data_IF_768041692204
#
_entry.id   IF_768041692204
#
_cell.length_a   1.000
_cell.length_b   1.000
_cell.length_c   1.000
_cell.angle_alpha   90.00
_cell.angle_beta   90.00
_cell.angle_gamma   90.00
#
_symmetry.space_group_name_H-M   'P 1'
#
loop_
_entity.id
_entity.type
_entity.pdbx_description
1 polymer ?
#
# COMPACT_ATOMS: atom_id res chain seq x y z
N UNK A 1 19.03 -13.89 10.94
CA UNK A 1 19.06 -14.19 12.24
C UNK A 1 17.46 -13.37 13.36
N UNK A 2 17.52 -12.18 12.47
CA UNK A 2 16.37 -11.18 12.67
C UNK A 2 15.02 -11.61 12.92
N UNK A 3 14.68 -12.27 11.60
CA UNK A 3 13.56 -13.08 11.78
C UNK A 3 12.75 -14.05 13.35
N UNK A 4 13.87 -14.78 13.70
CA UNK A 4 13.89 -15.88 14.96
C UNK A 4 14.08 -14.63 16.25
N UNK A 5 15.33 -13.83 15.95
CA UNK A 5 15.21 -12.87 17.54
C UNK A 5 14.07 -12.30 17.47
N UNK A 6 13.23 -11.49 16.74
CA UNK A 6 12.51 -10.88 16.86
C UNK A 6 11.03 -11.32 16.99
N UNK A 7 11.01 -12.79 16.58
CA UNK A 7 9.30 -13.61 17.00
C UNK A 7 10.07 -13.95 18.01
N UNK A 8 10.27 -13.77 19.19
CA UNK A 8 10.84 -14.30 20.49
C UNK A 8 10.80 -13.09 21.47
N UNK A 9 10.87 -11.85 20.99
CA UNK A 9 10.82 -10.52 21.61
C UNK A 9 9.38 -10.14 21.79
N UNK A 10 8.99 -9.56 22.97
CA UNK A 10 7.69 -8.87 22.71
C UNK A 10 7.74 -7.16 22.87
N UNK A 11 8.85 -6.34 22.89
CA UNK A 11 9.45 -5.75 22.63
C UNK A 11 10.71 -5.29 21.65
N UNK A 12 11.00 -4.62 20.79
CA UNK A 12 12.10 -4.23 20.24
C UNK A 12 13.29 -3.16 20.90
N UNK A 13 14.03 -3.85 20.94
CA UNK A 13 15.02 -2.66 21.31
C UNK A 13 15.61 -1.38 20.84
N UNK A 14 16.35 -1.08 21.22
CA UNK A 14 16.59 0.18 20.52
C UNK A 14 17.95 -0.46 19.27
N UNK A 15 18.98 -0.84 20.04
CA UNK A 15 19.80 -1.71 19.68
C UNK A 15 19.61 -2.82 18.50
N UNK A 16 18.42 -3.15 18.13
CA UNK A 16 17.63 -3.71 17.04
C UNK A 16 17.47 -2.85 15.55
N UNK A 17 17.14 -1.73 16.29
CA UNK A 17 16.72 -0.69 15.34
C UNK A 17 18.00 -0.06 14.54
N UNK A 18 18.81 -0.27 15.32
CA UNK A 18 20.23 0.27 14.80
C UNK A 18 20.94 -1.00 14.01
N UNK A 19 20.90 -2.13 14.58
CA UNK A 19 21.12 -2.82 13.23
C UNK A 19 20.33 -2.72 12.02
N UNK A 20 18.96 -2.34 12.04
CA UNK A 20 18.23 -2.37 11.21
C UNK A 20 18.93 -1.07 9.77
N UNK A 21 19.03 -0.55 10.76
CA UNK A 21 19.46 0.89 10.05
C UNK A 21 20.88 0.94 9.84
N UNK A 22 21.33 0.10 10.13
CA UNK A 22 22.78 -0.03 9.92
C UNK A 22 23.25 -1.30 8.30
N UNK A 23 21.92 -1.64 8.42
CA UNK A 23 21.88 -2.79 6.65
C UNK A 23 21.04 -2.06 6.01
N UNK A 24 19.98 -1.82 6.15
CA UNK A 24 19.25 -1.26 5.25
C UNK A 24 19.34 0.33 5.13
N UNK A 25 19.38 0.99 6.06
CA UNK A 25 19.60 2.42 5.85
C UNK A 25 18.11 3.17 6.78
N UNK A 26 18.06 4.53 6.83
CA UNK A 26 17.82 4.99 8.14
C UNK A 26 15.97 5.37 7.92
N UNK A 27 16.11 5.14 6.21
CA UNK A 27 14.30 5.27 5.73
C UNK A 27 13.18 4.17 6.44
N UNK A 28 13.97 2.75 6.24
CA UNK A 28 13.31 1.60 6.27
C UNK A 28 13.63 1.94 8.15
N UNK A 29 14.50 1.86 8.83
CA UNK A 29 14.54 1.55 9.72
C UNK A 29 13.75 2.82 10.76
N UNK A 30 13.02 4.12 10.33
CA UNK A 30 12.16 5.04 10.59
C UNK A 30 10.59 4.23 10.77
N UNK A 31 10.28 3.48 9.54
CA UNK A 31 9.05 2.62 9.54
C UNK A 31 8.95 1.70 10.40
N UNK A 32 9.72 0.81 11.01
CA UNK A 32 10.36 0.01 12.22
C UNK A 32 9.98 1.07 13.44
N UNK A 33 10.52 1.82 13.47
CA UNK A 33 10.07 2.72 15.06
C UNK A 33 8.89 3.25 15.10
N UNK A 34 8.50 4.02 13.87
CA UNK A 34 7.35 3.91 13.34
C UNK A 34 6.31 3.32 13.97
N UNK A 35 6.15 2.25 13.48
CA UNK A 35 5.45 0.99 13.83
C UNK A 35 4.97 0.69 15.45
N UNK A 36 6.82 0.49 16.18
CA UNK A 36 6.31 0.01 17.33
C UNK A 36 6.03 1.17 18.39
N UNK A 37 6.35 2.71 17.86
CA UNK A 37 5.58 3.70 18.91
C UNK A 37 4.01 3.80 18.37
N UNK A 38 4.03 3.65 17.25
CA UNK A 38 2.30 3.28 16.59
C UNK A 38 1.40 2.42 17.62
N UNK A 39 2.05 0.83 17.87
CA UNK A 39 1.66 -0.68 18.49
C UNK A 39 1.65 0.10 19.95
N UNK A 40 2.57 1.06 20.53
CA UNK A 40 2.47 0.77 21.81
C UNK A 40 1.30 1.95 22.21
N UNK A 41 1.58 2.66 21.36
CA UNK A 41 0.22 3.88 21.56
C UNK A 41 -0.81 3.72 21.36
N UNK A 42 -1.09 2.64 20.55
CA UNK A 42 -2.72 1.66 20.34
C UNK A 42 -3.26 1.67 21.67
N UNK A 43 -2.33 0.86 22.59
CA UNK A 43 -2.76 0.04 23.66
C UNK A 43 -3.85 0.89 24.97
N UNK A 44 -3.64 2.65 24.86
CA UNK A 44 -4.91 3.47 25.24
C UNK A 44 -6.21 3.74 24.70
N UNK A 45 -6.75 3.83 23.36
CA UNK A 45 -7.69 3.67 23.07
C UNK A 45 -8.33 2.32 23.14
N UNK A 46 -7.30 1.66 22.92
CA UNK A 46 -7.70 -0.36 22.79
C UNK A 46 -8.47 -0.34 24.21
N UNK A 47 -7.57 0.23 25.31
CA UNK A 47 -7.97 -0.15 26.62
C UNK A 47 -9.08 0.74 26.78
N UNK A 48 -9.38 1.92 26.67
CA UNK A 48 -10.81 2.85 26.86
C UNK A 48 -11.52 2.20 25.63
N UNK A 49 -11.14 1.50 24.68
CA UNK A 49 -12.48 1.05 23.94
C UNK A 49 -13.36 -0.34 24.58
N UNK A 50 -12.16 -0.96 25.03
CA UNK A 50 -13.11 -2.10 25.45
C UNK A 50 -13.68 -2.26 26.73
N UNK A 51 -13.44 -0.76 27.57
CA UNK A 51 -14.10 -0.57 28.63
C UNK A 51 -15.61 -0.13 28.40
N UNK A 52 -15.12 0.55 27.42
CA UNK A 52 -16.63 1.40 26.94
C UNK A 52 -17.86 0.38 26.32
N UNK A 53 -17.28 -0.37 25.26
CA UNK A 53 -17.57 -1.25 25.18
C UNK A 53 -18.28 -2.35 25.83
N UNK A 54 -17.87 -2.62 27.16
CA UNK A 54 -18.08 -3.55 27.83
C UNK A 54 -19.44 -3.17 29.26
N UNK A 55 -19.16 -2.02 29.58
CA UNK A 55 -19.66 -0.88 30.61
C UNK A 55 -20.33 0.06 29.87
N UNK A 56 -20.19 0.77 28.54
CA UNK A 56 -20.56 2.37 27.88
C UNK A 56 -21.25 1.69 27.43
N UNK A 57 -22.60 3.06 26.43
CA UNK A 57 -23.55 3.34 25.78
C UNK A 57 -22.86 3.02 24.69
N UNK A 58 -23.40 2.04 23.08
CA UNK A 58 -22.63 2.56 21.76
C UNK A 58 -22.95 3.91 21.36
N UNK A 59 -21.97 4.92 20.87
CA UNK A 59 -21.91 6.15 20.74
C UNK A 59 -21.76 7.12 21.17
N UNK A 60 -20.60 6.84 21.87
CA UNK A 60 -20.25 7.75 23.35
C UNK A 60 -19.93 8.74 23.28
N UNK A 61 -19.85 9.74 23.03
CA UNK A 61 -19.71 11.11 23.28
C UNK A 61 -18.21 11.57 24.19
N UNK A 62 -17.86 10.61 25.26
CA UNK A 62 -16.78 10.30 25.83
C UNK A 62 -15.83 10.12 25.73
N UNK A 63 -16.44 8.50 24.66
CA UNK A 63 -15.24 8.29 23.70
C UNK A 63 -14.56 9.01 22.29
N UNK A 64 -15.34 9.45 21.75
CA UNK A 64 -14.78 10.21 20.86
C UNK A 64 -14.04 11.00 21.23
N UNK A 65 -14.38 12.37 22.18
CA UNK A 65 -13.94 13.51 22.88
C UNK A 65 -12.13 12.56 22.94
N UNK A 66 -11.98 11.54 24.02
CA UNK A 66 -10.89 10.75 24.64
C UNK A 66 -9.98 10.17 23.01
N UNK A 67 -10.38 9.93 22.03
CA UNK A 67 -9.55 9.35 21.09
C UNK A 67 -9.39 10.67 19.96
N UNK A 68 -10.13 11.75 19.84
CA UNK A 68 -9.69 12.94 19.30
C UNK A 68 -7.99 13.10 20.18
N UNK A 69 -9.01 13.65 21.97
CA UNK A 69 -7.48 13.91 22.61
C UNK A 69 -6.46 13.09 22.14
N UNK A 70 -6.20 11.81 22.15
CA UNK A 70 -5.71 11.07 21.97
C UNK A 70 -4.33 11.48 20.75
N UNK A 71 -5.38 11.63 19.50
CA UNK A 71 -5.04 11.52 17.81
C UNK A 71 -4.03 12.98 18.11
N UNK A 72 -4.14 13.80 18.96
CA UNK A 72 -3.36 15.18 18.74
C UNK A 72 -2.28 14.65 19.64
N UNK A 73 -2.19 14.21 20.61
CA UNK A 73 -1.33 13.74 21.25
C UNK A 73 -0.08 13.12 21.25
N UNK A 74 -0.83 11.73 20.05
CA UNK A 74 0.25 10.48 19.77
C UNK A 74 1.04 11.60 18.69
N UNK A 75 0.02 12.67 17.76
CA UNK A 75 0.90 13.07 16.87
C UNK A 75 2.04 14.49 17.09
N UNK A 76 1.80 14.71 18.30
CA UNK A 76 2.97 15.92 19.04
C UNK A 76 4.08 14.98 19.21
N UNK A 77 3.37 13.93 19.94
CA UNK A 77 4.58 12.91 20.69
C UNK A 77 5.59 12.03 19.70
N UNK A 78 4.95 11.79 18.22
CA UNK A 78 5.99 11.35 17.37
C UNK A 78 6.18 12.34 16.31
N UNK A 79 6.36 13.40 16.56
CA UNK A 79 7.10 14.90 16.29
C UNK A 79 8.03 15.06 16.82
N UNK A 80 7.74 14.80 17.98
CA UNK A 80 8.90 15.11 19.11
C UNK A 80 9.99 13.66 18.81
N UNK A 81 9.52 12.46 18.69
CA UNK A 81 10.72 11.45 18.68
C UNK A 81 10.96 11.43 17.38
N UNK A 82 9.85 11.67 16.59
CA UNK A 82 11.17 12.20 15.43
C UNK A 82 12.38 12.83 14.99
N UNK A 83 12.31 13.84 15.66
CA UNK A 83 13.07 15.16 16.14
C UNK A 83 14.95 14.65 17.05
N UNK A 84 14.36 13.40 17.86
CA UNK A 84 14.87 12.96 18.46
C UNK A 84 16.33 11.54 18.03
N UNK A 85 15.23 11.02 17.01
CA UNK A 85 15.72 10.10 15.97
C UNK A 85 16.68 10.65 15.05
N UNK A 86 16.21 11.52 14.56
CA UNK A 86 17.30 12.44 13.38
C UNK A 86 18.19 12.82 14.65
N UNK A 87 18.54 13.95 15.39
CA UNK A 87 19.65 13.90 16.21
C UNK A 87 20.28 12.39 16.91
N UNK A 88 19.94 11.53 17.06
CA UNK A 88 20.91 10.11 17.73
C UNK A 88 21.36 9.81 16.20
N UNK A 89 20.93 9.65 15.33
CA UNK A 89 20.90 9.38 13.94
C UNK A 89 22.31 9.85 13.18
N UNK A 90 22.06 11.43 13.43
CA UNK A 90 23.42 12.52 12.50
C UNK A 90 22.37 12.74 11.57
N UNK A 91 21.16 12.39 11.33
CA UNK A 91 20.65 12.23 9.68
C UNK A 91 19.54 14.05 9.86
N UNK A 92 19.77 15.12 10.87
CA UNK A 92 19.06 16.02 10.91
C UNK A 92 19.55 17.03 9.77
N UNK A 93 18.28 17.41 8.75
CA UNK A 93 18.61 17.94 7.69
C UNK A 93 19.09 17.90 6.54
N UNK A 94 18.91 16.13 6.08
CA UNK A 94 19.82 15.42 4.78
C UNK A 94 19.29 16.05 4.15
N UNK A 95 17.78 16.70 3.72
CA UNK A 95 16.89 16.81 2.64
C UNK A 95 17.53 18.05 2.01
N UNK A 96 18.16 18.61 2.84
CA UNK A 96 19.14 20.20 2.13
C UNK A 96 20.52 19.53 1.32
N UNK A 97 20.78 18.31 1.30
CA UNK A 97 21.91 17.53 1.31
C UNK A 97 21.71 16.54 0.04
N UNK A 98 20.26 16.25 -0.38
CA UNK A 98 19.84 14.91 -1.15
C UNK A 98 20.02 15.59 -2.21
N UNK A 99 20.63 14.56 -3.23
CA UNK A 99 21.12 14.31 -4.53
C UNK A 99 20.09 14.98 -5.60
N UNK A 100 20.16 15.43 -6.71
CA UNK A 100 18.80 16.28 -7.51
C UNK A 100 18.53 15.19 -8.32
N UNK A 101 17.08 14.97 -8.96
CA UNK A 101 16.94 13.96 -9.59
C UNK A 101 17.24 14.17 -11.34
N UNK A 102 17.58 13.28 -11.49
CA UNK A 102 18.41 12.97 -13.29
C UNK A 102 17.13 13.73 -13.86
N UNK A 103 15.50 13.30 -13.77
CA UNK A 103 14.69 14.09 -15.05
C UNK A 103 14.71 15.37 -14.62
N UNK A 104 15.16 16.00 -13.30
CA UNK A 104 15.06 17.64 -13.29
C UNK A 104 15.89 18.39 -14.45
N UNK A 105 14.49 18.98 -14.75
CA UNK A 105 15.04 20.23 -15.97
C UNK A 105 14.77 21.68 -15.45
N UNK A 106 15.88 22.51 -15.54
CA UNK A 106 16.17 23.88 -14.67
C UNK A 106 16.00 24.91 -16.03
N UNK A 107 15.12 26.09 -15.43
CA UNK A 107 15.04 26.95 -16.76
C UNK A 107 16.23 27.81 -16.86
N UNK A 108 17.35 27.81 -15.42
CA UNK A 108 18.37 29.04 -15.84
C UNK A 108 19.35 27.96 -15.13
N UNK A 109 20.73 28.68 -15.52
CA UNK A 109 21.88 28.37 -14.66
C UNK A 109 21.74 29.55 -13.31
N UNK A 110 21.93 29.24 -12.32
CA UNK A 110 22.28 29.53 -11.10
C UNK A 110 23.53 29.29 -10.88
N UNK A 111 24.27 30.35 -10.09
CA UNK A 111 25.47 30.04 -8.96
C UNK A 111 24.99 29.92 -7.18
N UNK A 112 25.14 28.75 -7.14
CA UNK A 112 24.87 28.44 -5.87
C UNK A 112 25.99 29.57 -4.75
N UNK A 113 25.01 30.41 -3.86
CA UNK A 113 25.95 31.40 -2.84
C UNK A 113 26.78 31.23 -1.68
N UNK A 114 26.67 29.57 -1.81
CA UNK A 114 27.06 28.64 -0.48
C UNK A 114 28.42 27.98 -1.11
N UNK A 115 28.33 27.02 -2.32
CA UNK A 115 29.03 26.32 -3.12
C UNK A 115 29.89 27.04 -4.02
N UNK A 116 29.71 27.99 -4.60
CA UNK A 116 29.99 28.25 -5.32
C UNK A 116 29.98 27.36 -6.88
N UNK A 117 29.17 26.54 -6.88
CA UNK A 117 28.75 25.51 -7.80
C UNK A 117 27.59 26.39 -9.01
N UNK A 118 27.68 25.75 -10.55
CA UNK A 118 26.83 26.27 -11.11
C UNK A 118 25.67 25.32 -11.04
N UNK A 119 24.26 25.48 -10.98
CA UNK A 119 23.33 24.47 -10.61
C UNK A 119 22.36 24.95 -11.23
N UNK A 120 21.28 24.11 -11.82
CA UNK A 120 19.90 24.23 -13.00
C UNK A 120 18.96 25.00 -11.68
N UNK A 121 18.42 25.98 -12.03
CA UNK A 121 17.14 26.64 -11.39
C UNK A 121 15.90 26.58 -11.56
N UNK A 122 14.79 26.14 -11.32
CA UNK A 122 13.53 26.30 -11.75
C UNK A 122 12.77 27.11 -10.38
N UNK A 123 12.24 28.45 -11.11
CA UNK A 123 11.76 29.60 -10.33
C UNK A 123 10.39 28.44 -9.30
N UNK A 124 10.37 28.99 -7.91
CA UNK A 124 9.25 28.65 -7.37
C UNK A 124 7.81 29.08 -7.65
N UNK A 125 7.79 30.28 -8.15
CA UNK A 125 6.48 30.65 -8.77
C UNK A 125 5.59 29.79 -9.92
N UNK A 126 6.86 29.75 -10.60
CA UNK A 126 6.60 28.36 -11.71
C UNK A 126 5.72 27.22 -11.14
N UNK A 127 6.47 27.01 -9.89
CA UNK A 127 6.18 25.84 -9.88
C UNK A 127 4.79 25.36 -9.23
N UNK A 128 4.82 27.07 -8.15
CA UNK A 128 3.33 26.98 -7.60
C UNK A 128 1.47 27.41 -8.68
N UNK A 129 2.43 27.92 -9.77
CA UNK A 129 1.22 27.50 -10.51
C UNK A 129 1.11 26.76 -11.05
N UNK A 130 1.85 25.49 -11.62
CA UNK A 130 1.74 24.29 -11.77
C UNK A 130 1.08 23.95 -11.12
N UNK A 131 1.46 23.79 -9.44
CA UNK A 131 0.62 23.05 -8.59
C UNK A 131 -0.89 23.33 -8.69
N UNK A 132 -1.01 24.71 -8.67
CA UNK A 132 -2.23 25.33 -9.11
C UNK A 132 -2.99 24.68 -9.96
N UNK A 133 -2.61 24.84 -11.32
CA UNK A 133 -3.10 24.09 -12.46
C UNK A 133 -3.31 22.83 -12.48
N UNK A 134 -2.38 22.17 -11.38
CA UNK A 134 -3.25 20.70 -11.29
C UNK A 134 -4.04 20.27 -10.45
N UNK A 135 -4.19 21.49 -9.61
CA UNK A 135 -5.46 20.77 -8.82
C UNK A 135 -6.76 20.80 -8.91
N UNK A 136 -7.65 21.18 -10.01
CA UNK A 136 -8.54 20.77 -10.47
C UNK A 136 -8.54 19.40 -11.27
N UNK A 137 -7.32 18.99 -11.83
CA UNK A 137 -7.62 17.76 -12.16
C UNK A 137 -7.10 16.87 -10.91
N UNK A 138 -6.71 16.69 -9.85
CA UNK A 138 -6.97 16.18 -8.64
C UNK A 138 -8.55 16.21 -8.75
N UNK A 139 -8.97 17.49 -7.88
CA UNK A 139 -10.75 17.49 -7.58
C UNK A 139 -11.44 16.59 -8.75
N UNK A 140 -11.19 16.72 -9.96
CA UNK A 140 -11.96 16.18 -10.75
C UNK A 140 -12.07 14.87 -11.07
N UNK A 141 -10.79 13.99 -10.71
CA UNK A 141 -10.56 12.81 -10.43
C UNK A 141 -11.31 12.64 -9.11
N UNK A 142 -11.17 12.95 -8.17
CA UNK A 142 -11.53 12.72 -6.60
C UNK A 142 -12.76 13.01 -6.99
N UNK A 143 -13.99 13.63 -7.47
CA UNK A 143 -14.83 13.37 -7.79
C UNK A 143 -15.25 12.52 -8.63
N UNK A 144 -14.71 12.35 -10.05
CA UNK A 144 -15.23 11.20 -10.79
C UNK A 144 -15.16 9.53 -9.80
N UNK A 145 -14.06 9.39 -8.74
CA UNK A 145 -14.37 7.92 -8.01
C UNK A 145 -14.80 8.93 -7.56
N UNK A 146 -15.16 9.46 -6.55
CA UNK A 146 -16.38 9.71 -5.95
C UNK A 146 -18.13 8.81 -6.39
N UNK A 147 -18.44 9.71 -7.56
CA UNK A 147 -19.43 9.46 -8.26
C UNK A 147 -19.09 7.51 -8.08
N UNK A 148 -18.12 7.28 -9.15
CA UNK A 148 -18.24 5.34 -9.28
C UNK A 148 -18.57 5.13 -8.10
N UNK A 149 -18.02 5.64 -6.79
CA UNK A 149 -17.91 4.43 -5.53
C UNK A 149 -19.26 4.77 -5.03
N UNK A 150 -19.97 5.97 -5.26
CA UNK A 150 -21.23 5.74 -4.98
C UNK A 150 -22.52 5.17 -5.65
N UNK A 151 -21.78 5.23 -6.50
CA UNK A 151 -22.99 4.00 -8.31
C UNK A 151 -22.42 2.61 -7.69
N UNK A 152 -21.50 2.26 -7.07
CA UNK A 152 -21.07 1.03 -6.70
C UNK A 152 -22.24 0.53 -5.39
N UNK A 153 -21.89 1.42 -4.24
CA UNK A 153 -22.78 1.66 -3.36
C UNK A 153 -24.15 1.48 -3.19
N UNK A 154 -24.70 2.32 -4.37
CA UNK A 154 -26.63 2.55 -4.44
C UNK A 154 -26.80 1.23 -4.97
N UNK A 155 -26.18 0.84 -5.86
CA UNK A 155 -26.26 -0.80 -6.64
C UNK A 155 -26.37 -2.06 -5.21
N UNK A 156 -25.20 -1.66 -4.84
CA UNK A 156 -25.23 -3.05 -3.51
C UNK A 156 -26.29 -2.78 -2.64
N UNK A 157 -26.57 -1.50 -2.35
CA UNK A 157 -27.48 -1.18 -1.45
C UNK A 157 -29.06 -1.53 -2.17
N UNK A 158 -29.01 -1.48 -3.44
CA UNK A 158 -30.48 -1.62 -3.54
C UNK A 158 -30.92 -3.20 -4.19
N UNK A 159 -29.17 -3.97 -4.45
CA UNK A 159 -29.76 -5.24 -4.67
C UNK A 159 -29.69 -5.73 -2.66
N UNK A 160 -29.15 -5.67 -2.23
CA UNK A 160 -29.16 -6.19 -0.79
C UNK A 160 -30.52 -6.18 -0.36
N UNK A 161 -31.31 -4.63 -0.33
CA UNK A 161 -32.21 -4.17 0.32
C UNK A 161 -33.95 -4.52 -0.45
N UNK A 162 -33.50 -3.93 -1.60
CA UNK A 162 -34.89 -3.95 -2.48
C UNK A 162 -35.11 -5.09 -3.43
N UNK A 163 -34.01 -6.22 -3.83
CA UNK A 163 -34.15 -7.03 -5.06
C UNK A 163 -34.57 -8.33 -4.37
N UNK A 164 -35.50 -8.65 -4.77
CA UNK A 164 -36.83 -9.83 -4.16
C UNK A 164 -37.08 -11.02 -5.40
N UNK A 165 -35.83 -10.69 -6.52
CA UNK A 165 -36.22 -11.43 -7.49
C UNK A 165 -35.56 -13.23 -7.55
N UNK A 166 -35.69 -13.87 -8.49
CA UNK A 166 -34.62 -14.79 -8.76
C UNK A 166 -33.04 -14.87 -8.45
N UNK A 167 -32.52 -15.82 -7.96
CA UNK A 167 -31.21 -15.79 -7.47
C UNK A 167 -30.75 -14.36 -7.04
N UNK A 168 -31.54 -14.11 -5.99
CA UNK A 168 -30.89 -12.72 -5.23
C UNK A 168 -29.70 -12.96 -4.19
N UNK A 169 -29.80 -14.49 -3.93
CA UNK A 169 -28.42 -14.62 -3.09
C UNK A 169 -26.89 -14.12 -4.01
N UNK A 170 -26.61 -14.78 -4.92
CA UNK A 170 -26.16 -14.66 -5.92
C UNK A 170 -26.14 -13.09 -6.40
N UNK A 171 -26.80 -12.30 -6.34
CA UNK A 171 -26.82 -11.50 -7.46
C UNK A 171 -26.59 -9.80 -6.58
N UNK A 172 -26.45 -10.07 -4.80
CA UNK A 172 -26.34 -9.19 -3.73
C UNK A 172 -24.85 -9.16 -3.85
N UNK A 173 -23.80 -9.74 -4.29
CA UNK A 173 -22.40 -10.18 -3.95
C UNK A 173 -21.97 -9.47 -5.29
N UNK A 174 -22.58 -9.19 -6.56
CA UNK A 174 -22.23 -8.64 -8.02
C UNK A 174 -21.67 -7.94 -8.35
N UNK A 175 -22.20 -6.60 -7.55
CA UNK A 175 -21.34 -5.20 -7.47
C UNK A 175 -20.28 -5.21 -6.64
N UNK A 176 -20.09 -6.12 -5.85
CA UNK A 176 -18.45 -6.11 -4.84
C UNK A 176 -17.71 -6.94 -5.92
N UNK A 177 -18.24 -7.98 -6.20
CA UNK A 177 -17.09 -8.91 -7.27
C UNK A 177 -16.29 -7.84 -8.58
N UNK A 178 -17.70 -7.55 -8.82
CA UNK A 178 -17.17 -6.47 -9.98
C UNK A 178 -16.34 -4.96 -9.49
N UNK A 179 -16.48 -4.71 -8.31
CA UNK A 179 -15.71 -3.36 -8.07
C UNK A 179 -14.21 -4.02 -7.46
N UNK A 180 -13.99 -5.28 -7.06
CA UNK A 180 -13.00 -5.70 -6.53
C UNK A 180 -11.77 -5.62 -7.41
N UNK A 181 -12.75 -6.43 -9.00
CA UNK A 181 -12.12 -6.86 -10.13
C UNK A 181 -11.62 -5.73 -10.80
N UNK A 182 -12.33 -4.17 -10.79
CA UNK A 182 -12.01 -3.18 -11.00
C UNK A 182 -11.14 -2.04 -10.39
N UNK A 183 -11.04 -2.61 -9.00
CA UNK A 183 -10.21 -1.75 -7.85
C UNK A 183 -8.87 -1.59 -8.60
N UNK A 184 -7.96 -2.43 -9.02
CA UNK A 184 -6.27 -2.35 -9.42
C UNK A 184 -6.17 -1.55 -10.33
N UNK A 185 -7.28 -1.43 -11.28
CA UNK A 185 -7.01 -0.55 -12.72
C UNK A 185 -7.76 0.86 -12.05
N UNK A 186 -8.64 0.93 -11.30
CA UNK A 186 -9.10 2.41 -10.58
C UNK A 186 -7.44 3.09 -10.05
N UNK A 187 -6.90 1.85 -9.00
CA UNK A 187 -5.74 2.02 -8.20
C UNK A 187 -4.54 2.93 -9.41
N UNK A 188 -4.39 1.83 -10.57
CA UNK A 188 -3.24 2.56 -11.05
C UNK A 188 -3.42 3.57 -12.02
N UNK A 189 -5.05 3.62 -12.71
CA UNK A 189 -5.09 5.52 -13.28
C UNK A 189 -4.64 6.16 -12.45
N UNK A 190 -5.65 6.44 -11.19
CA UNK A 190 -5.18 7.24 -9.67
C UNK A 190 -3.53 7.53 -9.91
N UNK A 191 -2.42 6.14 -9.56
CA UNK A 191 -1.47 6.76 -9.64
C UNK A 191 -0.98 7.32 -10.42
N UNK A 192 -1.11 7.33 -11.72
CA UNK A 192 -0.41 7.36 -12.86
C UNK A 192 -1.19 9.20 -13.39
N UNK A 193 -2.09 9.01 -12.76
CA UNK A 193 -2.72 10.54 -12.60
C UNK A 193 -1.78 11.54 -11.75
N UNK A 194 -1.81 10.39 -10.58
CA UNK A 194 -0.63 11.62 -9.67
C UNK A 194 0.57 11.56 -9.68
N UNK A 195 1.73 10.59 -10.61
CA UNK A 195 2.65 11.02 -10.96
C UNK A 195 2.87 11.82 -12.52
N UNK A 196 1.69 11.67 -13.20
CA UNK A 196 1.69 13.14 -13.92
C UNK A 196 1.84 14.13 -13.73
N UNK A 197 0.93 14.17 -12.71
CA UNK A 197 0.93 15.74 -12.05
C UNK A 197 2.31 16.15 -11.22
N UNK A 198 2.61 15.08 -10.86
CA UNK A 198 3.96 15.50 -9.99
C UNK A 198 5.67 15.91 -10.96
N UNK A 199 5.22 15.33 -11.85
CA UNK A 199 5.87 15.45 -13.02
C UNK A 199 5.88 17.04 -13.23
N UNK A 200 5.03 17.42 -13.77
CA UNK A 200 4.54 18.35 -14.24
C UNK A 200 5.00 19.35 -13.40
N UNK A 201 4.92 19.22 -11.94
CA UNK A 201 5.63 20.21 -10.88
C UNK A 201 7.17 20.66 -11.18
N UNK A 202 7.25 19.22 -11.47
CA UNK A 202 9.06 19.47 -11.74
C UNK A 202 10.08 19.63 -10.46
N UNK A 203 10.05 19.08 -9.75
CA UNK A 203 10.68 18.66 -8.57
C UNK A 203 12.22 18.53 -8.59
N UNK A 204 12.50 18.89 -8.22
CA UNK A 204 14.51 19.01 -7.68
C UNK A 204 14.86 17.69 -7.05
N UNK A 205 14.77 17.38 -6.24
CA UNK A 205 15.17 16.27 -5.24
C UNK A 205 14.05 14.73 -5.61
N UNK A 206 14.67 14.13 -5.26
CA UNK A 206 13.66 12.38 -4.97
C UNK A 206 12.63 12.53 -3.85
N UNK A 207 13.10 13.15 -2.76
CA UNK A 207 12.15 12.92 -1.46
C UNK A 207 10.94 14.05 -1.14
N UNK A 208 11.39 15.13 -1.95
CA UNK A 208 10.41 16.37 -2.37
C UNK A 208 8.99 15.91 -3.76
N UNK A 209 9.79 14.90 -4.49
CA UNK A 209 8.95 14.17 -5.45
C UNK A 209 7.94 13.32 -5.18
N UNK A 210 8.71 12.14 -4.37
CA UNK A 210 7.79 11.25 -4.00
C UNK A 210 7.05 11.67 -2.24
N UNK A 211 7.37 12.86 -1.65
CA UNK A 211 6.21 13.38 -0.77
C UNK A 211 4.86 13.90 -1.59
N UNK A 212 5.34 14.81 -2.81
CA UNK A 212 4.39 15.04 -3.32
C UNK A 212 3.52 14.86 -4.22
N UNK A 213 4.12 13.48 -4.59
CA UNK A 213 3.29 12.00 -5.31
C UNK A 213 2.14 11.31 -4.50
N UNK A 214 2.71 11.03 -3.15
CA UNK A 214 2.10 10.02 -1.90
C UNK A 214 0.92 11.02 -1.50
N UNK A 215 1.23 12.64 -1.59
CA UNK A 215 0.03 13.23 -0.97
C UNK A 215 -1.38 13.18 -1.97
N UNK A 216 -1.11 12.91 -3.37
CA UNK A 216 -1.74 13.38 -4.32
C UNK A 216 -2.70 11.75 -4.21
N UNK A 217 -1.48 10.22 -4.72
CA UNK A 217 -2.13 9.23 -4.50
C UNK A 217 -3.05 8.91 -3.22
N UNK A 218 -2.31 9.81 -2.08
CA UNK A 218 -3.19 9.45 -0.66
C UNK A 218 -4.72 10.02 -0.74
N UNK A 219 -5.21 11.18 -1.67
CA UNK A 219 -6.45 11.78 -1.35
C UNK A 219 -7.19 10.52 -2.18
N UNK A 220 -6.56 9.99 -3.26
CA UNK A 220 -7.71 8.54 -4.19
C UNK A 220 -7.48 7.49 -2.67
N UNK A 221 -6.71 7.14 -2.31
CA UNK A 221 -6.54 5.92 -1.46
C UNK A 221 -7.38 6.27 0.04
N UNK A 222 -7.75 7.18 0.33
CA UNK A 222 -8.27 7.68 1.74
C UNK A 222 -9.84 7.74 0.81
N UNK A 223 -10.21 8.29 -0.24
CA UNK A 223 -11.44 8.38 -0.98
C UNK A 223 -12.23 6.91 -0.97
N UNK A 224 -11.28 6.16 -1.39
CA UNK A 224 -11.51 4.43 -1.76
C UNK A 224 -11.92 4.00 -0.48
N UNK A 225 -10.92 4.00 0.51
CA UNK A 225 -11.10 3.51 2.03
C UNK A 225 -11.66 3.92 3.01
N UNK A 226 -12.72 4.64 2.79
CA UNK A 226 -13.64 5.39 3.82
C UNK A 226 -14.90 5.92 3.24
N UNK A 227 -14.88 6.46 1.70
CA UNK A 227 -16.04 6.56 1.54
C UNK A 227 -17.32 5.78 1.73
N UNK A 228 -17.24 4.79 1.27
CA UNK A 228 -18.23 3.47 1.84
C UNK A 228 -19.00 3.78 3.21
N UNK A 229 -17.79 4.19 3.92
CA UNK A 229 -18.72 4.07 5.57
C UNK A 229 -18.88 5.47 5.69
N UNK A 230 -18.81 6.69 5.36
CA UNK A 230 -19.05 8.01 5.48
C UNK A 230 -20.21 7.68 4.70
N UNK A 231 -20.59 7.38 3.53
CA UNK A 231 -22.22 7.11 2.47
C UNK A 231 -23.12 6.67 3.31
N UNK A 232 -22.01 5.12 3.84
CA UNK A 232 -23.37 4.41 5.10
C UNK A 232 -23.78 5.48 6.48
N UNK A 233 -22.67 6.36 7.20
CA UNK A 233 -22.59 6.72 8.30
C UNK A 233 -23.80 8.31 7.69
N UNK A 234 -23.32 8.95 6.72
CA UNK A 234 -23.97 10.41 6.46
C UNK A 234 -25.26 11.11 5.39
N UNK A 235 -25.40 9.40 4.46
CA UNK A 235 -26.43 9.55 4.00
C UNK A 235 -27.11 8.57 3.77
N UNK A 236 -26.95 7.63 3.82
CA UNK A 236 -27.96 6.13 4.06
C UNK A 236 -28.95 5.81 5.61
N UNK A 237 -28.06 6.49 6.37
CA UNK A 237 -28.55 5.86 7.68
C UNK A 237 -29.86 7.21 7.87
N UNK A 238 -29.12 8.63 7.40
CA UNK A 238 -29.95 9.59 7.58
C UNK A 238 -31.27 9.38 6.63
N UNK A 239 -30.79 9.18 5.60
CA UNK A 239 -32.16 10.38 4.23
C UNK A 239 -32.49 8.86 3.37
N UNK A 240 -32.04 7.51 3.76
CA UNK A 240 -32.74 6.02 3.38
C UNK A 240 -33.87 6.31 3.44
N UNK A 241 -34.51 6.84 4.64
CA UNK A 241 -36.09 6.88 5.02
C UNK A 241 -36.85 7.86 3.78
N UNK A 242 -35.70 8.74 3.25
CA UNK A 242 -36.76 9.42 2.39
C UNK A 242 -36.57 9.32 0.79
N UNK A 243 -35.45 8.48 0.85
CA UNK A 243 -35.10 7.69 -0.56
C UNK A 243 -36.60 6.63 -0.71
N UNK A 244 -36.51 5.79 0.21
CA UNK A 244 -37.70 4.79 0.25
C UNK A 244 -39.48 5.62 -0.34
N UNK A 245 -39.42 7.10 0.40
CA UNK A 245 -40.84 7.57 0.43
C UNK A 245 -41.04 7.54 -0.82
N UNK A 246 -39.49 8.58 -1.56
CA UNK A 246 -39.74 8.71 -2.76
C UNK A 246 -39.65 7.83 -4.30
N UNK A 247 -39.26 6.73 -3.66
CA UNK A 247 -39.69 5.72 -4.48
C UNK A 247 -40.98 4.97 -4.44
N UNK A 248 -41.66 4.75 -3.58
CA UNK A 248 -42.94 4.45 -3.45
C UNK A 248 -43.70 4.98 -3.75
N UNK A 249 -43.91 6.28 -3.97
CA UNK A 249 -44.54 7.59 -4.61
C UNK A 249 -44.49 6.98 -6.49
N UNK A 250 -43.20 6.52 -6.59
CA UNK A 250 -43.21 6.46 -8.29
C UNK A 250 -43.86 5.32 -8.71
N UNK A 251 -44.49 4.30 -7.40
CA UNK A 251 -45.47 3.09 -8.09
C UNK A 251 -44.92 2.12 -7.65
N UNK A 252 -43.19 1.76 -7.13
CA UNK A 252 -42.85 0.39 -7.77
C UNK A 252 -42.83 -0.41 -6.11
N UNK A 253 -43.70 -1.49 -5.92
CA UNK A 253 -44.02 -1.93 -4.56
C UNK A 253 -42.46 -2.42 -3.95
N UNK A 254 -42.89 -1.70 -2.39
CA UNK A 254 -41.74 -2.18 -2.14
C UNK A 254 -41.73 -2.63 -1.03
N UNK A 255 -41.34 -3.51 0.18
CA UNK A 255 -41.18 -3.42 1.16
C UNK A 255 -40.61 -2.54 2.29
N UNK A 256 -41.39 -2.19 3.02
CA UNK A 256 -40.64 -1.31 3.83
C UNK A 256 -39.92 -2.20 4.88
N UNK A 257 -38.51 -1.99 4.71
CA UNK A 257 -37.68 -2.44 5.69
C UNK A 257 -37.05 -1.26 6.06
N UNK A 258 -36.90 -1.50 7.61
CA UNK A 258 -36.69 -0.57 8.67
C UNK A 258 -35.17 -1.10 8.44
N UNK A 259 -34.32 0.59 8.30
CA UNK A 259 -33.04 0.73 8.18
C UNK A 259 -32.65 0.27 9.35
N UNK A 260 -31.58 -0.90 9.30
CA UNK A 260 -31.02 -1.31 10.18
C UNK A 260 -29.69 -0.57 11.10
N UNK A 261 -29.56 0.35 12.54
CA UNK A 261 -28.87 0.51 12.75
C UNK A 261 -27.40 -0.22 13.35
N UNK A 262 -27.28 -1.58 12.73
CA UNK A 262 -26.27 -2.35 12.79
C UNK A 262 -25.53 -2.07 11.49
N UNK A 263 -25.84 -1.83 10.10
CA UNK A 263 -25.24 -1.84 8.91
C UNK A 263 -23.70 -0.51 9.26
N UNK A 264 -23.68 -0.24 10.25
CA UNK A 264 -22.47 0.80 10.11
C UNK A 264 -21.50 0.37 10.85
N UNK A 265 -21.73 -0.48 11.89
CA UNK A 265 -20.86 -1.56 13.01
C UNK A 265 -20.88 -2.39 12.18
N UNK A 266 -21.44 -3.62 11.26
CA UNK A 266 -21.22 -4.49 10.50
C UNK A 266 -19.87 -3.97 9.30
N UNK A 267 -20.47 -2.92 8.90
CA UNK A 267 -19.13 -2.16 7.80
C UNK A 267 -17.91 -1.58 8.21
N UNK A 268 -17.66 -1.08 9.25
CA UNK A 268 -16.79 -1.06 10.70
C UNK A 268 -16.59 -2.31 11.06
N UNK A 269 -16.41 -3.17 11.29
CA UNK A 269 -16.26 -4.61 11.45
C UNK A 269 -15.60 -5.27 10.30
N UNK A 270 -15.93 -5.33 9.40
CA UNK A 270 -15.84 -5.67 8.13
C UNK A 270 -14.52 -4.50 7.62
N UNK A 271 -14.56 -3.43 7.47
CA UNK A 271 -13.26 -2.59 7.29
C UNK A 271 -11.82 -2.98 8.40
N UNK A 272 -12.26 -3.32 9.66
CA UNK A 272 -11.61 -3.10 10.55
C UNK A 272 -10.53 -4.51 10.54
N UNK A 273 -11.25 -5.63 10.72
CA UNK A 273 -11.15 -7.34 10.72
C UNK A 273 -10.88 -7.79 9.43
N UNK A 274 -11.67 -7.70 8.36
CA UNK A 274 -11.94 -8.51 6.45
C UNK A 274 -10.53 -8.26 6.58
N UNK A 275 -10.32 -6.90 5.96
CA UNK A 275 -9.26 -6.00 5.53
C UNK A 275 -8.40 -6.28 6.27
N UNK A 276 -8.02 -6.69 7.18
CA UNK A 276 -6.58 -7.08 7.49
C UNK A 276 -6.12 -8.01 7.99
N UNK A 277 -7.02 -9.25 7.82
CA UNK A 277 -6.84 -10.34 7.10
C UNK A 277 -6.86 -10.92 5.75
N UNK A 278 -7.62 -10.14 5.11
CA UNK A 278 -7.07 -10.00 3.96
C UNK A 278 -5.78 -9.32 3.04
N UNK A 279 -5.42 -8.06 3.79
CA UNK A 279 -3.67 -7.48 3.75
C UNK A 279 -2.60 -8.87 4.07
N UNK A 280 -3.14 -8.95 5.40
CA UNK A 280 -1.76 -10.41 5.54
C UNK A 280 -1.92 -11.44 4.79
N UNK A 281 -3.19 -11.91 4.45
CA UNK A 281 -3.07 -13.07 3.28
C UNK A 281 -2.55 -12.63 1.89
N UNK A 282 -2.27 -11.51 1.49
CA UNK A 282 -1.88 -11.05 0.65
C UNK A 282 -0.48 -10.48 0.11
N UNK A 283 0.19 -9.98 0.86
CA UNK A 283 0.96 -9.25 1.59
C UNK A 283 2.07 -10.51 1.86
N UNK A 284 1.72 -11.07 2.77
CA UNK A 284 2.71 -12.08 3.52
C UNK A 284 2.28 -13.65 2.63
N UNK A 285 1.15 -14.08 2.88
CA UNK A 285 0.87 -15.17 2.29
C UNK A 285 1.00 -15.91 1.21
N UNK A 286 -0.03 -15.27 -0.06
CA UNK A 286 0.23 -15.38 -1.39
C UNK A 286 1.70 -15.10 -1.90
N UNK A 287 2.36 -14.33 -1.53
CA UNK A 287 3.40 -14.01 -2.58
C UNK A 287 4.66 -15.53 -1.91
N UNK A 288 4.52 -16.28 -0.45
CA UNK A 288 5.21 -16.87 0.23
C UNK A 288 4.88 -18.03 -0.46
N UNK A 289 3.33 -18.55 -0.78
CA UNK A 289 2.87 -19.63 -1.04
C UNK A 289 2.66 -19.75 -3.11
N UNK A 290 2.41 -18.40 -3.68
CA UNK A 290 3.16 -18.59 -5.35
C UNK A 290 4.26 -18.76 -5.41
N UNK A 291 5.23 -18.26 -4.48
CA UNK A 291 6.75 -19.09 -4.85
C UNK A 291 7.64 -19.80 -4.76
N UNK A 292 6.42 -21.05 -3.74
CA UNK A 292 7.10 -22.37 -3.24
C UNK A 292 5.82 -23.10 -4.46
N UNK A 293 5.13 -22.85 -4.94
CA UNK A 293 4.26 -23.66 -6.20
C UNK A 293 5.41 -23.30 -7.33
N UNK A 294 5.64 -21.99 -7.64
CA UNK A 294 6.65 -21.84 -8.63
C UNK A 294 8.19 -22.64 -8.73
N UNK A 295 8.74 -22.52 -7.64
CA UNK A 295 9.91 -23.31 -7.40
C UNK A 295 9.47 -24.50 -7.18
N UNK A 296 8.15 -25.37 -6.71
CA UNK A 296 7.63 -26.78 -7.00
C UNK A 296 7.94 -27.11 -8.35
N UNK A 297 6.98 -26.16 -9.63
CA UNK A 297 6.92 -26.76 -10.71
C UNK A 297 7.87 -26.77 -11.70
N UNK A 298 9.15 -25.69 -11.07
CA UNK A 298 10.35 -25.40 -11.80
C UNK A 298 11.17 -26.81 -11.72
N UNK A 299 10.75 -27.46 -10.41
CA UNK A 299 11.69 -29.33 -10.07
C UNK A 299 10.83 -30.03 -11.29
N UNK A 300 9.53 -29.89 -10.92
CA UNK A 300 8.92 -31.27 -11.34
C UNK A 300 9.29 -31.08 -12.93
N UNK A 301 9.30 -29.71 -13.75
CA UNK A 301 9.93 -28.96 -14.92
C UNK A 301 11.29 -29.97 -15.48
N UNK A 302 12.04 -29.68 -14.62
CA UNK A 302 13.67 -29.97 -14.74
C UNK A 302 13.37 -31.48 -14.57
N UNK A 303 12.78 -32.29 -13.87
CA UNK A 303 12.85 -33.65 -13.64
C UNK A 303 12.23 -34.32 -14.56
N UNK A 304 11.26 -33.69 -15.31
CA UNK A 304 10.88 -34.24 -16.90
C UNK A 304 11.65 -33.60 -17.99
N UNK A 305 12.42 -32.81 -17.94
CA UNK A 305 12.85 -32.92 -18.78
C UNK A 305 14.32 -33.34 -19.02
N UNK A 306 14.80 -33.75 -17.96
CA UNK A 306 15.97 -34.82 -17.64
C UNK A 306 15.58 -36.14 -17.88
N UNK A 307 14.63 -36.63 -17.33
CA UNK A 307 14.39 -37.49 -18.33
C UNK A 307 13.69 -38.19 -19.75
N UNK A 308 12.88 -36.70 -20.64
CA UNK A 308 12.94 -36.71 -21.23
C UNK A 308 14.27 -36.54 -21.98
N UNK A 309 15.66 -36.18 -21.92
CA UNK A 309 17.06 -36.01 -22.52
C UNK A 309 17.79 -37.79 -22.70
N UNK A 310 17.28 -38.11 -20.96
CA UNK A 310 17.78 -39.65 -20.44
C UNK A 310 16.73 -40.68 -21.83
N UNK A 311 15.77 -40.24 -22.13
CA UNK A 311 14.57 -41.10 -22.87
C UNK A 311 15.26 -41.29 -24.62
N UNK A 312 15.48 -40.08 -24.31
CA UNK A 312 16.14 -39.17 -25.73
C UNK A 312 17.83 -39.98 -26.57
N UNK A 313 18.47 -39.67 -25.00
CA UNK A 313 19.56 -40.58 -25.36
C UNK A 313 19.81 -41.64 -25.34
N UNK A 314 18.93 -42.36 -24.67
CA UNK A 314 18.87 -44.04 -24.81
C UNK A 314 18.31 -44.26 -26.60
N UNK A 315 17.91 -43.81 -26.89
CA UNK A 315 17.73 -43.82 -28.57
C UNK A 315 18.28 -43.53 -29.20
N UNK A 316 19.36 -42.53 -28.97
CA UNK A 316 20.73 -42.44 -29.77
C UNK A 316 22.08 -43.05 -29.46
N UNK A 317 21.62 -44.42 -28.91
CA UNK A 317 22.88 -45.40 -29.17
C UNK A 317 23.33 -45.91 -30.58
N UNK A 318 23.64 -44.85 -31.33
CA UNK A 318 24.01 -45.46 -32.75
C UNK A 318 24.22 -44.25 -33.39
N UNK A 319 25.75 -44.18 -33.85
CA UNK A 319 26.79 -43.27 -34.65
C UNK A 319 27.30 -41.85 -33.58
N UNK A 320 28.78 -41.84 -33.30
CA UNK A 320 29.89 -41.32 -33.32
C UNK A 320 29.78 -40.77 -34.31
N UNK A 321 30.10 -39.25 -33.65
CA UNK A 321 30.78 -38.10 -34.48
C UNK A 321 31.25 -36.50 -33.58
N UNK A 322 32.30 -36.87 -33.39
CA UNK A 322 33.12 -35.34 -32.66
C UNK A 322 32.68 -34.43 -32.99
N UNK A 323 32.61 -33.67 -32.36
CA UNK A 323 32.51 -31.86 -32.01
C UNK A 323 33.26 -31.68 -30.77
N UNK A 324 34.52 -30.70 -30.82
CA UNK A 324 35.29 -30.59 -30.08
C UNK A 324 34.85 -29.12 -29.76
N UNK A 325 33.81 -29.43 -28.62
CA UNK A 325 33.22 -27.91 -27.95
C UNK A 325 34.57 -27.37 -26.63
N UNK A 326 34.95 -25.91 -27.30
CA UNK A 326 36.00 -25.04 -26.38
C UNK A 326 35.38 -25.03 -24.98
N UNK A 327 36.32 -25.67 -23.90
CA UNK A 327 36.00 -25.31 -22.61
C UNK A 327 35.84 -23.84 -22.74
N UNK A 328 35.27 -23.30 -21.43
CA UNK A 328 35.25 -22.83 -20.74
C UNK A 328 36.50 -22.23 -20.10
N UNK A 329 37.49 -20.69 -20.19
CA UNK A 329 38.85 -20.97 -19.72
C UNK A 329 38.20 -21.36 -17.77
N UNK A 330 38.46 -22.62 -17.06
CA UNK A 330 38.38 -22.06 -16.03
C UNK A 330 39.41 -21.21 -14.84
N UNK A 331 38.46 -20.41 -14.97
CA UNK A 331 39.47 -19.50 -13.97
C UNK A 331 39.87 -20.07 -12.31
N UNK A 332 41.15 -20.23 -11.60
CA UNK A 332 41.73 -21.55 -11.46
C UNK A 332 41.32 -21.32 -9.58
N UNK A 333 40.07 -20.71 -9.03
CA UNK A 333 39.79 -21.03 -7.82
C UNK A 333 38.81 -20.47 -7.25
N UNK A 334 37.57 -21.08 -8.13
CA UNK A 334 35.84 -20.98 -8.02
C UNK A 334 35.57 -22.52 -8.44
N UNK A 335 34.86 -23.17 -7.38
CA UNK A 335 33.87 -24.36 -7.47
C UNK A 335 32.96 -24.08 -8.54
N UNK A 336 32.93 -24.89 -9.78
CA UNK A 336 31.57 -24.60 -10.35
C UNK A 336 30.19 -24.38 -10.26
N UNK A 337 30.19 -25.35 -9.14
CA UNK A 337 28.87 -24.95 -8.90
C UNK A 337 28.40 -24.51 -7.80
N UNK A 338 29.44 -23.36 -6.63
CA UNK A 338 29.19 -23.07 -5.80
C UNK A 338 29.00 -21.24 -6.67
N UNK A 339 29.39 -21.55 -7.88
CA UNK A 339 29.47 -19.91 -8.74
C UNK A 339 27.63 -20.24 -9.22
N UNK A 340 27.68 -21.33 -9.89
CA UNK A 340 26.29 -21.62 -10.13
C UNK A 340 25.10 -21.39 -9.67
N UNK A 341 25.43 -21.74 -8.35
CA UNK A 341 24.57 -21.74 -6.93
C UNK A 341 24.01 -19.80 -6.43
N UNK A 342 25.11 -19.17 -6.48
CA UNK A 342 25.32 -18.12 -6.16
C UNK A 342 24.54 -17.31 -7.40
N UNK A 343 24.71 -17.50 -8.35
CA UNK A 343 24.25 -16.51 -9.94
C UNK A 343 23.25 -16.78 -9.80
N UNK A 344 22.13 -17.99 -9.62
CA UNK A 344 20.85 -18.69 -9.04
C UNK A 344 20.47 -17.99 -8.16
N UNK A 345 20.80 -17.32 -7.19
CA UNK A 345 20.39 -16.76 -6.12
C UNK A 345 20.50 -15.25 -6.54
N UNK A 346 21.22 -14.82 -6.79
CA UNK A 346 21.75 -13.51 -7.50
C UNK A 346 20.21 -13.02 -8.92
N UNK A 347 20.03 -13.90 -9.42
CA UNK A 347 19.26 -14.28 -10.47
C UNK A 347 17.88 -14.04 -9.72
N UNK A 348 17.45 -14.85 -8.75
CA UNK A 348 16.34 -14.74 -7.99
C UNK A 348 16.26 -13.74 -7.32
N UNK A 349 17.29 -12.98 -6.94
CA UNK A 349 17.04 -11.54 -6.25
C UNK A 349 16.92 -10.34 -6.73
N UNK A 350 17.08 -10.71 -8.35
CA UNK A 350 17.05 -9.53 -9.00
C UNK A 350 15.83 -9.36 -9.96
N UNK A 351 15.01 -10.49 -9.71
CA UNK A 351 13.61 -10.72 -10.07
C UNK A 351 12.41 -10.20 -9.21
N UNK A 352 13.03 -10.31 -7.84
CA UNK A 352 12.46 -9.69 -6.93
C UNK A 352 12.11 -8.12 -6.85
N UNK A 353 10.56 -7.50 -7.05
CA UNK A 353 10.53 -5.83 -6.75
C UNK A 353 11.19 -5.55 -5.90
N UNK A 354 11.43 -4.23 -5.95
CA UNK A 354 12.19 -3.10 -4.82
C UNK A 354 11.43 -3.09 -4.14
N UNK A 355 11.46 -2.86 -2.47
CA UNK A 355 10.53 -2.31 -1.70
C UNK A 355 10.61 -0.88 -1.69
N UNK A 356 9.34 -0.93 -1.32
CA UNK A 356 8.86 0.91 -1.14
C UNK A 356 8.07 1.22 0.12
N UNK A 357 8.84 1.65 1.04
CA UNK A 357 8.70 1.76 2.48
C UNK A 357 7.43 3.01 2.43
N UNK A 358 6.78 3.65 1.09
CA UNK A 358 5.78 4.23 1.24
C UNK A 358 4.11 3.36 0.94
N UNK A 359 4.28 2.69 0.21
CA UNK A 359 3.33 1.45 0.66
C UNK A 359 3.03 0.86 1.72
N UNK A 360 3.76 0.50 2.55
CA UNK A 360 3.54 0.24 3.78
C UNK A 360 3.33 1.23 4.93
N UNK A 361 3.59 2.41 4.34
CA UNK A 361 3.21 3.76 5.29
C UNK A 361 1.35 4.00 4.63
N UNK A 362 1.63 4.04 3.87
CA UNK A 362 0.12 3.88 3.16
C UNK A 362 -1.04 3.38 3.91
N UNK A 363 -0.01 2.21 4.23
CA UNK A 363 -1.33 1.10 4.49
C UNK A 363 -1.74 1.30 6.40
N UNK A 364 -0.28 1.58 7.12
CA UNK A 364 -0.37 1.64 8.62
C UNK A 364 -1.28 3.29 8.75
N UNK A 365 -1.08 4.51 8.07
CA UNK A 365 -2.17 5.42 8.29
C UNK A 365 -3.39 5.33 7.71
N UNK A 366 -4.03 4.21 6.97
CA UNK A 366 -4.98 3.89 6.87
C UNK A 366 -5.73 3.24 7.57
N UNK A 367 -5.12 2.35 8.46
CA UNK A 367 -5.55 2.05 9.99
C UNK A 367 -5.98 2.46 10.98
#
# INVERSE_FOLDING_TARGET
>A
AWLKSWSTKWFVNQDDFASIRDHFGEKVAYYFEFLEFYFLWLILPTGLGVLVHFFGSSYSIFYSFCVILWSVVYIESWKRREKELAHRWGVKNVTRNESRRPAFKGDKIVRDPLTNELKPFFSPWKRWARKIAGLPVIIGGALVLSLLLTLVFVLEVFLEVYYGGYMKEILVYLPTVLFTLALPYVEEICQDVSRWLTDFENHETHGSYDYHLVQKAFLFKALNSYLSILLTAYVYIPFGPRVIAVLQAIGLPFATVAIQPSMLQDRLQAFMISNQLISFFTETIYPWMSRRVISGAAMIHKEVSQKLHNDASTEKTGTSADSRVAEPVKEPHQDPKQVREFLRQVQEQVDLPEYDVNEDYGEMVEQ
#
